data_IF_155009697334
#
_entry.id   IF_155009697334
#
_cell.length_a   1.000
_cell.length_b   1.000
_cell.length_c   1.000
_cell.angle_alpha   90.00
_cell.angle_beta   90.00
_cell.angle_gamma   90.00
#
_symmetry.space_group_name_H-M   'P 1'
#
loop_
_entity.id
_entity.type
_entity.pdbx_description
1 polymer ?
#
# COMPACT_ATOMS: atom_id res chain seq x y z
N UNK A 1 31.49 13.90 46.62
CA UNK A 1 30.31 12.57 46.46
C UNK A 1 30.30 12.06 47.44
N UNK A 2 29.13 11.83 47.94
CA UNK A 2 28.87 10.38 49.07
C UNK A 2 29.23 9.31 47.88
N UNK A 3 29.47 8.22 48.85
CA UNK A 3 29.73 6.91 48.07
C UNK A 3 28.32 6.37 47.39
N UNK A 4 27.34 6.73 48.22
CA UNK A 4 25.68 6.46 47.49
C UNK A 4 25.75 7.01 46.03
N UNK A 5 25.98 8.12 45.77
CA UNK A 5 25.86 9.23 44.42
C UNK A 5 27.10 8.78 43.70
N UNK A 6 27.96 8.06 43.65
CA UNK A 6 28.71 7.33 42.38
C UNK A 6 28.13 6.19 41.76
N UNK A 7 27.63 5.27 43.16
CA UNK A 7 26.85 4.05 42.56
C UNK A 7 25.42 4.91 42.08
N UNK A 8 24.55 5.12 42.08
CA UNK A 8 23.58 5.89 41.46
C UNK A 8 24.13 6.36 39.79
N UNK A 9 25.29 7.03 39.66
CA UNK A 9 26.11 7.99 38.78
C UNK A 9 25.88 6.85 38.04
N UNK A 10 27.16 5.68 38.18
CA UNK A 10 26.89 4.53 37.57
C UNK A 10 25.94 3.83 37.13
N UNK A 11 25.04 3.56 37.46
CA UNK A 11 23.55 3.01 37.45
C UNK A 11 23.23 3.55 36.20
N UNK A 12 22.93 4.98 36.34
CA UNK A 12 22.21 5.64 35.24
C UNK A 12 23.03 5.81 33.88
N UNK A 13 24.98 5.51 33.77
CA UNK A 13 25.24 5.66 32.81
C UNK A 13 25.25 4.30 31.98
N UNK A 14 24.89 3.20 33.07
CA UNK A 14 25.24 1.69 32.43
C UNK A 14 23.90 1.92 31.57
N UNK A 15 22.63 2.01 32.41
CA UNK A 15 21.20 2.30 31.72
C UNK A 15 20.97 3.33 30.53
N UNK A 16 21.66 3.94 30.18
CA UNK A 16 21.84 5.41 29.26
C UNK A 16 22.48 4.54 28.06
N UNK A 17 23.96 4.14 28.00
CA UNK A 17 24.36 3.10 27.23
C UNK A 17 23.54 1.92 27.19
N UNK A 18 22.99 1.05 27.55
CA UNK A 18 22.40 -0.15 27.43
C UNK A 18 20.72 0.71 26.30
N UNK A 19 20.33 1.56 26.81
CA UNK A 19 19.42 2.72 25.82
C UNK A 19 19.56 3.28 24.53
N UNK A 20 21.13 3.71 24.31
CA UNK A 20 21.75 4.09 23.36
C UNK A 20 22.15 2.68 22.16
N UNK A 21 22.54 1.33 22.95
CA UNK A 21 22.50 0.42 22.16
C UNK A 21 21.89 -0.05 21.91
N UNK A 22 20.73 -0.93 22.42
CA UNK A 22 19.33 -1.20 22.34
C UNK A 22 18.51 0.22 20.87
N UNK A 23 18.40 1.15 21.51
CA UNK A 23 18.32 2.16 20.40
C UNK A 23 18.74 2.22 18.65
N UNK A 24 20.27 2.02 18.63
CA UNK A 24 21.40 1.68 17.45
C UNK A 24 20.94 0.39 16.87
N UNK A 25 20.69 -0.89 17.87
CA UNK A 25 20.61 -1.87 16.83
C UNK A 25 19.09 -2.32 16.59
N UNK A 26 18.15 -1.22 17.02
CA UNK A 26 17.13 -1.28 16.95
C UNK A 26 16.59 -0.64 15.43
N UNK A 27 16.97 0.74 15.29
CA UNK A 27 17.48 1.78 13.97
C UNK A 27 17.47 0.77 12.71
N UNK A 28 19.14 -0.20 13.23
CA UNK A 28 20.02 -0.90 12.06
C UNK A 28 19.06 -1.79 11.62
N UNK A 29 18.34 -2.57 12.69
CA UNK A 29 17.28 -3.61 11.85
C UNK A 29 15.94 -3.16 11.38
N UNK A 30 15.98 -1.84 11.99
CA UNK A 30 14.48 -1.46 10.67
C UNK A 30 15.10 -1.12 9.54
N UNK A 31 15.69 -0.41 9.66
CA UNK A 31 16.97 -0.21 8.09
C UNK A 31 16.88 -0.98 7.24
N UNK A 32 17.55 -2.46 7.90
CA UNK A 32 17.73 -3.64 6.92
C UNK A 32 16.43 -3.84 6.26
N UNK A 33 15.67 -4.25 7.45
CA UNK A 33 13.65 -4.28 6.44
C UNK A 33 13.44 -3.51 5.80
N UNK A 34 13.49 -2.20 5.46
CA UNK A 34 13.44 -1.58 4.81
C UNK A 34 14.21 -1.42 3.22
N UNK A 35 14.80 -1.63 3.56
CA UNK A 35 15.75 -1.64 2.07
C UNK A 35 16.04 -3.18 1.48
N UNK A 36 15.22 -3.90 1.91
CA UNK A 36 14.30 -5.26 1.27
C UNK A 36 13.56 -4.69 0.03
N UNK A 37 12.66 -3.88 0.12
CA UNK A 37 11.48 -3.31 -0.67
C UNK A 37 12.37 -2.40 -1.56
N UNK A 38 13.20 -1.40 -0.96
CA UNK A 38 14.16 -0.82 -2.04
C UNK A 38 14.78 -1.26 -3.18
N UNK A 39 15.18 -2.70 -2.91
CA UNK A 39 15.55 -3.73 -3.91
C UNK A 39 14.91 -4.21 -4.60
N UNK A 40 13.82 -4.76 -4.26
CA UNK A 40 12.77 -4.82 -5.33
C UNK A 40 12.30 -3.86 -6.08
N UNK A 41 12.03 -2.75 -5.79
CA UNK A 41 11.68 -1.76 -6.27
C UNK A 41 12.34 -1.04 -7.76
N UNK A 42 13.62 -1.36 -7.43
CA UNK A 42 15.09 -1.19 -8.28
C UNK A 42 15.04 -2.27 -9.17
N UNK A 43 14.82 -3.47 -8.70
CA UNK A 43 14.93 -4.73 -9.63
C UNK A 43 13.54 -4.31 -10.80
N UNK A 44 12.45 -4.35 -10.12
CA UNK A 44 11.28 -3.83 -11.27
C UNK A 44 11.55 -2.68 -12.41
N UNK A 45 12.08 -1.79 -12.30
CA UNK A 45 12.28 -0.64 -13.12
C UNK A 45 13.67 -1.23 -13.62
N UNK A 46 14.43 -2.29 -13.25
CA UNK A 46 15.41 -2.37 -14.27
C UNK A 46 14.58 -3.45 -15.47
N UNK A 47 13.57 -4.20 -15.01
CA UNK A 47 12.88 -5.36 -16.13
C UNK A 47 12.26 -3.81 -16.70
N UNK A 48 11.27 -3.11 -16.29
CA UNK A 48 10.56 -1.63 -17.07
C UNK A 48 11.74 -1.05 -18.44
N UNK A 49 13.26 -1.06 -17.68
CA UNK A 49 13.69 -0.15 -19.04
C UNK A 49 14.55 -1.65 -19.81
N UNK A 50 14.59 -2.49 -19.30
CA UNK A 50 15.00 -3.35 -20.47
C UNK A 50 14.30 -3.99 -21.72
N UNK A 51 12.78 -4.01 -21.19
CA UNK A 51 11.08 -3.81 -22.20
C UNK A 51 11.12 -3.21 -22.86
N UNK A 52 11.64 -1.86 -22.86
CA UNK A 52 11.02 -0.49 -23.46
C UNK A 52 12.55 -0.78 -24.59
N UNK A 53 13.59 -1.13 -23.94
CA UNK A 53 14.50 -1.25 -25.29
C UNK A 53 14.30 -1.93 -26.39
N UNK A 54 13.75 -3.18 -25.42
CA UNK A 54 13.11 -4.52 -26.84
C UNK A 54 12.18 -3.82 -27.66
N UNK A 55 11.13 -3.12 -27.05
CA UNK A 55 10.27 -2.80 -28.26
C UNK A 55 10.30 -1.46 -29.26
N UNK A 56 11.45 -0.89 -28.94
CA UNK A 56 12.25 -0.19 -30.02
C UNK A 56 12.98 -1.01 -30.81
N UNK A 57 13.10 -1.93 -30.78
CA UNK A 57 13.52 -2.99 -31.82
C UNK A 57 12.68 -3.85 -32.56
N UNK A 58 11.64 -4.32 -32.20
CA UNK A 58 10.62 -5.35 -32.87
C UNK A 58 9.61 -4.46 -33.75
N UNK A 59 9.41 -3.47 -34.65
CA UNK A 59 8.54 -2.62 -34.96
C UNK A 59 8.83 -3.21 -36.57
N UNK A 60 8.57 -4.35 -36.92
CA UNK A 60 8.15 -4.80 -38.64
C UNK A 60 7.32 -6.54 -38.41
N UNK A 61 6.15 -6.19 -38.96
CA UNK A 61 5.64 -7.42 -39.46
C UNK A 61 4.62 -8.39 -38.04
N UNK A 62 3.84 -7.98 -37.81
CA UNK A 62 2.98 -9.45 -38.23
C UNK A 62 1.40 -9.29 -37.55
N UNK A 63 0.20 -9.16 -38.61
CA UNK A 63 -0.99 -9.29 -38.01
C UNK A 63 -1.78 -10.70 -38.01
N UNK A 64 -2.10 -11.09 -36.12
CA UNK A 64 -2.41 -12.37 -35.79
C UNK A 64 -3.33 -11.35 -34.85
N UNK A 65 -4.72 -12.03 -34.62
CA UNK A 65 -5.29 -11.22 -33.39
C UNK A 65 -5.16 -12.37 -31.89
N UNK A 66 -3.99 -12.35 -31.22
CA UNK A 66 -3.68 -12.77 -30.07
C UNK A 66 -4.28 -11.76 -29.28
N UNK A 67 -4.74 -12.33 -28.34
CA UNK A 67 -5.57 -11.63 -27.29
C UNK A 67 -3.35 -10.97 -26.30
N UNK A 68 -2.85 -9.88 -27.07
CA UNK A 68 -1.78 -9.72 -26.54
C UNK A 68 -2.24 -9.47 -24.68
N UNK A 69 -0.86 -10.39 -24.23
CA UNK A 69 -0.72 -10.56 -22.80
C UNK A 69 -0.49 -8.70 -22.77
N UNK A 70 -0.96 -8.31 -21.42
CA UNK A 70 -0.18 -6.90 -20.98
C UNK A 70 1.31 -7.02 -20.75
N UNK A 71 2.29 -6.12 -21.01
CA UNK A 71 3.73 -6.33 -20.59
C UNK A 71 3.47 -5.89 -19.20
N UNK A 72 3.82 -7.13 -18.07
CA UNK A 72 3.66 -6.79 -16.74
C UNK A 72 5.24 -6.11 -16.47
N UNK A 73 5.45 -5.54 -15.89
CA UNK A 73 7.09 -5.15 -15.22
C UNK A 73 7.68 -5.99 -14.21
N UNK A 74 6.63 -6.29 -13.90
CA UNK A 74 6.93 -7.29 -12.25
C UNK A 74 7.26 -8.87 -12.61
N UNK A 75 8.37 -9.43 -12.30
CA UNK A 75 8.42 -10.75 -12.47
C UNK A 75 7.88 -11.19 -10.95
N UNK A 76 6.55 -12.04 -11.15
CA UNK A 76 5.74 -12.37 -10.19
C UNK A 76 6.07 -13.92 -10.40
N UNK A 77 6.93 -14.52 -10.59
CA UNK A 77 7.52 -15.83 -10.90
C UNK A 77 8.82 -15.98 -9.79
N UNK A 78 9.11 -14.68 -10.04
CA UNK A 78 10.54 -14.89 -9.07
C UNK A 78 10.03 -14.63 -7.75
N UNK A 79 9.07 -13.21 -7.35
CA UNK A 79 8.89 -12.88 -6.46
C UNK A 79 7.86 -14.17 -5.31
N UNK A 80 7.01 -14.78 -6.08
CA UNK A 80 6.28 -16.16 -5.43
C UNK A 80 7.26 -16.80 -5.22
N UNK A 81 8.52 -17.15 -5.49
CA UNK A 81 9.59 -18.26 -5.32
C UNK A 81 9.83 -17.52 -3.79
N UNK A 82 10.02 -16.39 -3.78
CA UNK A 82 10.73 -15.63 -2.45
C UNK A 82 9.56 -15.91 -1.30
N UNK A 83 8.06 -15.45 -1.85
CA UNK A 83 7.06 -15.15 -0.93
C UNK A 83 5.32 -15.44 -1.50
N UNK A 84 5.20 -17.24 -1.44
CA UNK A 84 4.00 -17.53 -2.50
C UNK A 84 2.72 -16.49 -1.92
N UNK A 85 3.01 -15.67 -0.46
CA UNK A 85 1.92 -15.00 -0.55
C UNK A 85 1.52 -13.31 -1.33
N UNK A 86 2.90 -12.94 -2.16
CA UNK A 86 2.84 -12.16 -2.89
C UNK A 86 1.75 -11.92 -4.14
N UNK A 87 0.82 -11.52 -4.22
CA UNK A 87 -0.15 -11.61 -5.32
C UNK A 87 -0.43 -10.94 -6.05
N UNK A 88 0.32 -9.36 -5.84
CA UNK A 88 -0.27 -8.42 -6.54
C UNK A 88 1.16 -7.48 -6.25
N UNK A 89 1.04 -5.96 -7.24
CA UNK A 89 1.65 -5.22 -7.13
C UNK A 89 1.49 -4.01 -7.43
N UNK A 90 1.92 -2.59 -6.16
CA UNK A 90 0.76 -1.36 -6.09
C UNK A 90 1.78 -0.26 -6.58
N UNK A 91 1.92 0.48 -7.45
CA UNK A 91 2.52 1.78 -7.78
C UNK A 91 1.31 2.69 -7.34
N UNK A 92 1.66 4.41 -6.87
CA UNK A 92 1.32 5.34 -6.97
C UNK A 92 1.99 6.45 -7.52
N UNK A 93 2.14 6.82 -8.71
CA UNK A 93 3.35 7.62 -9.58
C UNK A 93 3.41 9.10 -8.63
N UNK A 94 4.71 9.24 -8.59
CA UNK A 94 4.89 10.80 -7.62
C UNK A 94 4.43 10.40 -5.91
N UNK A 95 4.60 9.05 -6.12
CA UNK A 95 4.80 8.75 -4.29
C UNK A 95 5.80 8.01 -3.66
N UNK A 96 6.25 8.04 -2.71
CA UNK A 96 6.89 6.38 -2.16
C UNK A 96 6.54 4.98 -2.28
N UNK A 97 5.04 5.43 -2.92
CA UNK A 97 4.69 3.90 -2.88
C UNK A 97 4.42 3.08 -4.13
N UNK A 98 5.88 1.97 -3.84
CA UNK A 98 5.94 0.51 -4.93
C UNK A 98 6.22 -0.65 -4.34
N UNK A 99 5.41 -0.91 -4.06
CA UNK A 99 5.33 -2.26 -3.20
C UNK A 99 4.68 -3.46 -3.48
N UNK A 100 5.40 -4.51 -3.33
CA UNK A 100 4.33 -5.74 -3.11
C UNK A 100 3.06 -6.20 -2.51
N UNK A 101 2.26 -6.45 -2.92
CA UNK A 101 1.06 -6.71 -1.95
C UNK A 101 0.65 -8.04 -1.83
N UNK A 102 0.67 -8.39 -0.38
CA UNK A 102 0.58 -9.61 -0.03
C UNK A 102 -1.13 -9.69 0.84
N UNK A 103 -1.40 -10.87 0.90
CA UNK A 103 -2.38 -11.74 1.28
C UNK A 103 -1.57 -13.07 2.24
N UNK A 104 -2.23 -13.06 3.60
CA UNK A 104 -2.18 -14.26 4.23
C UNK A 104 -3.40 -15.21 4.18
N UNK A 105 -3.23 -16.57 4.25
CA UNK A 105 -4.43 -17.69 4.06
C UNK A 105 -4.59 -17.57 5.53
N UNK A 106 -4.07 -17.32 6.55
CA UNK A 106 -4.24 -18.05 7.96
C UNK A 106 -4.65 -17.07 9.02
N UNK A 107 -4.14 -15.33 9.00
CA UNK A 107 -4.30 -14.85 9.69
C UNK A 107 -4.29 -12.90 8.73
N UNK A 108 -5.60 -12.57 8.83
CA UNK A 108 -5.62 -10.99 8.02
C UNK A 108 -4.77 -10.15 8.68
N UNK A 109 -4.23 -10.37 9.83
CA UNK A 109 -3.57 -8.81 10.09
C UNK A 109 -1.91 -9.37 10.20
N UNK A 110 -1.20 -10.47 9.42
CA UNK A 110 -0.03 -11.05 9.54
C UNK A 110 0.78 -9.80 9.30
N UNK A 111 1.00 -9.22 7.98
CA UNK A 111 1.26 -8.61 7.31
C UNK A 111 0.97 -7.12 7.99
N UNK A 112 0.24 -6.79 8.66
CA UNK A 112 0.22 -5.45 9.33
C UNK A 112 1.89 -5.50 10.03
N UNK A 113 2.12 -6.88 10.55
CA UNK A 113 3.62 -6.75 11.40
C UNK A 113 4.64 -7.32 11.21
N UNK A 114 4.94 -7.59 9.77
CA UNK A 114 5.49 -9.16 9.16
C UNK A 114 5.87 -8.26 7.51
N UNK A 115 7.26 -8.27 7.80
CA UNK A 115 7.77 -7.75 6.04
C UNK A 115 7.20 -8.67 4.94
N UNK A 116 7.96 -8.55 3.58
CA UNK A 116 7.74 -9.43 2.53
C UNK A 116 8.83 -10.95 2.78
N UNK A 117 9.53 -10.70 3.65
CA UNK A 117 10.66 -11.96 4.05
C UNK A 117 9.83 -12.36 5.27
N UNK A 118 8.83 -12.10 5.67
CA UNK A 118 8.25 -12.74 7.36
C UNK A 118 8.86 -12.39 8.11
N UNK A 119 9.84 -11.32 8.19
CA UNK A 119 10.48 -11.19 9.63
C UNK A 119 9.49 -10.13 10.27
N UNK A 120 9.02 -10.38 11.57
CA UNK A 120 8.29 -9.79 12.40
C UNK A 120 8.97 -8.37 12.81
N UNK A 121 8.26 -7.25 12.63
CA UNK A 121 8.84 -5.80 13.28
C UNK A 121 8.14 -4.67 12.00
N UNK A 122 8.41 -3.58 12.54
CA UNK A 122 8.05 -2.39 11.47
C UNK A 122 9.20 -2.78 10.11
N UNK A 123 8.88 -2.44 8.76
CA UNK A 123 7.56 -1.37 8.57
C UNK A 123 6.30 -2.06 8.36
N UNK A 124 6.50 -3.75 8.62
CA UNK A 124 5.60 -4.39 7.95
C UNK A 124 5.47 -4.37 6.48
N UNK A 125 4.27 -4.59 5.74
CA UNK A 125 4.18 -4.54 4.34
C UNK A 125 2.78 -4.37 3.87
N UNK A 126 2.23 -3.58 2.84
CA UNK A 126 0.88 -3.54 1.93
C UNK A 126 0.31 -4.97 1.66
N UNK A 127 -0.59 -4.91 2.35
CA UNK A 127 -1.58 -6.21 2.20
C UNK A 127 -3.07 -6.18 2.30
N UNK A 128 -3.74 -7.34 2.12
CA UNK A 128 -5.07 -7.30 1.83
C UNK A 128 -5.54 -8.35 2.64
N UNK A 129 -6.87 -8.39 3.41
CA UNK A 129 -7.58 -9.34 4.49
C UNK A 129 -7.92 -10.32 3.33
N UNK A 130 -8.04 -12.00 4.07
CA UNK A 130 -8.66 -13.10 3.07
C UNK A 130 -10.34 -12.79 2.36
N UNK A 131 -10.65 -11.63 3.30
CA UNK A 131 -12.29 -11.36 2.52
C UNK A 131 -12.62 -10.64 0.95
N UNK A 132 -11.24 -10.29 0.81
CA UNK A 132 -11.20 -10.02 -0.80
C UNK A 132 -10.43 -10.88 -1.49
N UNK A 133 -10.63 -11.09 -2.81
CA UNK A 133 -10.18 -12.08 -4.03
C UNK A 133 -9.10 -11.21 -4.36
N UNK A 134 -8.08 -12.26 -4.77
CA UNK A 134 -6.76 -11.56 -5.22
C UNK A 134 -6.62 -10.97 -6.39
N UNK A 135 -7.63 -11.47 -6.97
CA UNK A 135 -7.83 -10.88 -8.38
C UNK A 135 -8.50 -9.33 -8.69
N UNK A 136 -8.55 -9.15 -7.67
CA UNK A 136 -9.38 -7.73 -7.76
C UNK A 136 -10.42 -7.66 -8.31
N UNK A 137 -11.39 -8.77 -8.57
CA UNK A 137 -12.58 -8.74 -8.69
C UNK A 137 -13.50 -8.38 -7.72
N UNK A 138 -13.72 -7.60 -6.88
CA UNK A 138 -14.63 -7.88 -5.65
C UNK A 138 -15.13 -6.25 -6.09
N UNK A 139 -16.58 -6.36 -5.63
CA UNK A 139 -16.64 -4.79 -5.79
C UNK A 139 -16.11 -3.42 -5.21
N UNK A 140 -15.69 -4.40 -3.77
CA UNK A 140 -13.71 -3.34 -3.47
C UNK A 140 -13.25 -3.78 -2.51
N UNK A 141 -12.07 -3.72 -2.95
CA UNK A 141 -10.52 -4.57 -2.72
C UNK A 141 -10.35 -3.16 -1.39
N UNK A 142 -9.73 -3.67 -0.27
CA UNK A 142 -9.40 -2.88 0.27
C UNK A 142 -7.38 -3.05 1.01
N UNK A 143 -6.61 -2.29 0.87
CA UNK A 143 -5.39 -2.49 1.06
C UNK A 143 -4.94 -1.92 1.79
N UNK A 144 -4.42 -2.65 3.12
CA UNK A 144 -3.78 -1.69 4.32
C UNK A 144 -2.19 -1.86 4.51
N UNK A 145 -1.63 -0.45 4.82
CA UNK A 145 -0.38 -0.25 4.78
C UNK A 145 0.04 0.65 6.19
N UNK A 146 1.41 1.04 7.32
CA UNK A 146 1.34 1.82 7.77
C UNK A 146 1.69 2.94 7.14
N UNK A 147 1.20 3.80 8.14
CA UNK A 147 2.07 5.49 8.24
C UNK A 147 3.32 5.74 8.48
N UNK A 148 4.42 5.55 7.67
CA UNK A 148 5.87 5.49 8.47
C UNK A 148 6.04 6.47 8.70
N UNK A 149 6.95 7.20 9.63
CA UNK A 149 7.51 8.50 9.75
C UNK A 149 8.84 8.96 8.87
N UNK A 150 9.02 7.65 7.97
CA UNK A 150 10.70 8.57 7.06
C UNK A 150 9.89 8.30 5.79
N UNK A 151 8.62 8.45 5.52
CA UNK A 151 7.96 8.59 4.67
C UNK A 151 7.48 7.09 3.21
N UNK A 152 7.50 6.14 4.01
CA UNK A 152 7.80 4.99 3.74
C UNK A 152 6.32 3.71 3.64
N UNK A 153 6.33 3.22 3.19
CA UNK A 153 4.77 2.37 3.33
C UNK A 153 3.52 3.40 2.63
N UNK A 154 2.27 3.58 3.47
CA UNK A 154 1.20 3.90 2.91
C UNK A 154 1.44 5.55 3.68
N UNK A 155 2.69 6.46 3.72
CA UNK A 155 2.57 7.66 4.29
C UNK A 155 2.56 8.64 3.04
N UNK A 156 3.00 8.19 1.94
CA UNK A 156 2.73 9.39 0.80
C UNK A 156 1.14 9.38 0.61
N UNK A 157 0.13 8.42 1.09
CA UNK A 157 -1.24 8.85 0.83
C UNK A 157 -1.30 10.28 1.33
N UNK A 158 -1.14 10.96 2.42
CA UNK A 158 -1.45 11.97 2.98
C UNK A 158 -1.17 12.78 2.22
N UNK A 159 -0.37 13.14 0.88
CA UNK A 159 -0.79 13.95 0.05
C UNK A 159 -2.00 14.10 -0.68
N UNK A 160 -2.52 13.21 -0.51
CA UNK A 160 -4.14 13.54 -1.19
C UNK A 160 -5.46 13.95 -0.13
N UNK A 161 -4.67 15.02 0.56
CA UNK A 161 -5.17 15.70 1.67
C UNK A 161 -5.26 17.13 1.20
N UNK A 162 -4.26 17.25 -0.25
CA UNK A 162 -3.70 18.50 -0.73
C UNK A 162 -5.09 18.00 -1.90
N UNK A 163 -5.63 19.33 -2.27
CA UNK A 163 -6.40 19.31 -3.27
C UNK A 163 -6.50 19.51 -4.74
N UNK A 164 -5.35 20.52 -4.87
CA UNK A 164 -4.51 20.61 -5.97
C UNK A 164 -3.60 19.47 -6.53
N UNK A 165 -3.31 18.92 -5.51
CA UNK A 165 -2.44 17.42 -5.52
C UNK A 165 -2.91 16.26 -5.91
N UNK A 166 -4.10 16.52 -5.37
CA UNK A 166 -4.98 15.16 -6.01
C UNK A 166 -5.68 15.24 -7.16
N UNK A 167 -5.75 16.39 -7.86
CA UNK A 167 -6.53 16.78 -8.67
C UNK A 167 -5.50 16.27 -10.00
N UNK A 168 -3.96 16.67 -9.66
CA UNK A 168 -3.13 16.74 -10.68
C UNK A 168 -3.19 14.96 -10.63
N UNK A 169 -2.90 14.29 -9.59
CA UNK A 169 -2.13 12.67 -9.22
C UNK A 169 -3.10 11.93 -9.14
N UNK A 170 -4.25 11.76 -9.91
CA UNK A 170 -5.36 11.01 -9.41
C UNK A 170 -4.85 9.31 -9.75
N UNK A 171 -3.37 8.70 -10.19
CA UNK A 171 -3.90 7.36 -10.93
C UNK A 171 -2.96 6.69 -9.51
N UNK A 172 -3.71 5.27 -9.42
CA UNK A 172 -2.85 4.16 -8.51
C UNK A 172 -3.26 3.18 -9.94
N UNK A 173 -1.90 2.26 -9.83
CA UNK A 173 -1.77 1.11 -10.90
C UNK A 173 -1.57 -0.50 -10.20
N UNK A 174 -2.10 -0.58 -9.95
CA UNK A 174 -2.56 -2.55 -9.58
C UNK A 174 -1.60 -3.04 -10.80
N UNK A 175 -0.73 -4.27 -10.54
CA UNK A 175 -0.74 -5.36 -11.47
C UNK A 175 -0.75 -6.22 -10.57
N UNK A 176 -1.31 -7.39 -11.53
CA UNK A 176 -1.13 -8.53 -11.18
C UNK A 176 -0.37 -9.95 -11.84
N UNK A 177 -0.31 -10.79 -11.66
CA UNK A 177 0.17 -12.14 -12.73
C UNK A 177 -0.35 -12.12 -14.02
N UNK A 178 -1.50 -11.51 -14.32
CA UNK A 178 -2.59 -11.35 -16.08
C UNK A 178 -2.92 -9.67 -16.51
N UNK A 179 -3.11 -8.96 -15.33
CA UNK A 179 -3.67 -7.73 -15.73
C UNK A 179 -2.62 -6.37 -15.14
N UNK A 180 -3.21 -5.67 -16.18
CA UNK A 180 -2.90 -4.53 -15.28
C UNK A 180 -4.00 -3.35 -14.95
N UNK A 181 -4.23 -3.08 -13.72
CA UNK A 181 -5.47 -2.50 -13.30
C UNK A 181 -5.24 -0.61 -12.93
N UNK A 182 -5.74 0.12 -13.72
CA UNK A 182 -5.50 1.48 -13.67
C UNK A 182 -7.13 2.27 -12.82
N UNK A 183 -6.56 2.77 -11.40
CA UNK A 183 -7.57 3.12 -10.69
C UNK A 183 -7.50 4.85 -10.69
N UNK A 184 -8.65 5.68 -10.89
CA UNK A 184 -8.64 7.28 -10.54
C UNK A 184 -9.22 6.89 -8.81
N UNK A 185 -8.18 7.96 -8.88
CA UNK A 185 -8.35 8.62 -6.99
C UNK A 185 -9.53 9.72 -7.19
N UNK A 186 -10.53 9.89 -5.89
CA UNK A 186 -11.75 10.72 -5.94
C UNK A 186 -12.10 10.62 -4.66
N UNK A 187 -11.98 10.24 -4.16
CA UNK A 187 -11.43 10.45 -2.59
C UNK A 187 -10.30 10.22 -1.78
N UNK A 188 -10.03 11.35 -0.59
CA UNK A 188 -9.10 11.41 0.29
C UNK A 188 -9.19 12.06 1.90
N UNK A 189 -9.62 10.81 2.90
CA UNK A 189 -10.78 11.08 3.75
C UNK A 189 -10.18 10.93 5.09
N UNK A 190 -10.31 11.59 6.14
CA UNK A 190 -9.97 10.96 7.57
C UNK A 190 -11.14 10.21 7.86
N UNK A 191 -11.05 9.26 8.22
CA UNK A 191 -12.10 8.02 8.64
C UNK A 191 -12.27 7.38 9.97
N UNK A 192 -13.08 7.12 10.36
CA UNK A 192 -13.42 6.27 11.68
C UNK A 192 -12.59 4.84 11.11
N UNK A 193 -12.41 4.36 12.21
CA UNK A 193 -11.38 3.00 12.64
C UNK A 193 -12.20 1.24 12.52
N UNK A 194 -13.75 2.01 11.77
CA UNK A 194 -14.86 0.51 11.51
C UNK A 194 -13.99 0.11 10.55
N UNK A 195 -14.15 -1.66 10.58
CA UNK A 195 -14.13 -2.26 9.47
C UNK A 195 -14.74 -2.25 7.98
N UNK A 196 -14.23 -1.55 7.10
CA UNK A 196 -15.01 -1.39 5.80
C UNK A 196 -15.26 -2.33 5.42
N UNK A 197 -14.87 -3.54 4.94
CA UNK A 197 -15.94 -4.45 4.27
C UNK A 197 -17.11 -5.21 5.04
N UNK A 198 -17.10 -4.95 6.33
CA UNK A 198 -17.80 -5.87 7.40
C UNK A 198 -18.91 -4.46 7.98
N UNK A 199 -18.80 -3.22 6.98
CA UNK A 199 -19.66 -2.35 7.58
C UNK A 199 -20.68 -2.22 6.22
N UNK A 200 -20.03 -2.66 5.14
CA UNK A 200 -21.18 -2.10 3.91
C UNK A 200 -21.29 -3.68 3.12
N UNK A 201 -22.69 -3.77 2.69
CA UNK A 201 -22.78 -5.19 1.37
C UNK A 201 -22.64 -4.48 0.34
N UNK A 202 -21.81 -4.69 0.02
CA UNK A 202 -21.14 -3.90 -1.25
C UNK A 202 -21.43 -4.94 -2.39
N UNK A 203 -22.61 -6.29 -2.26
CA UNK A 203 -23.18 -6.99 -2.84
C UNK A 203 -23.96 -6.47 -3.40
N UNK A 204 -24.72 -5.49 -2.55
CA UNK A 204 -25.97 -4.61 -2.76
C UNK A 204 -25.66 -2.88 -3.88
N UNK A 205 -26.09 -2.53 -4.41
CA UNK A 205 -26.10 -1.30 -4.76
C UNK A 205 -26.05 -0.47 -3.54
N UNK A 206 -27.13 -0.50 -2.87
CA UNK A 206 -27.33 0.22 -1.54
C UNK A 206 -26.10 0.13 -0.75
N UNK A 207 -25.44 -0.85 -0.25
CA UNK A 207 -24.60 -1.08 0.53
C UNK A 207 -23.13 0.14 -0.23
N UNK A 208 -22.90 -0.07 -1.47
CA UNK A 208 -21.64 0.39 -2.11
C UNK A 208 -22.52 2.34 -1.70
N UNK A 209 -23.76 2.41 -2.32
CA UNK A 209 -24.02 3.88 -2.23
C UNK A 209 -23.82 4.33 -0.35
N UNK A 210 -24.13 3.72 0.64
CA UNK A 210 -23.89 3.97 1.89
C UNK A 210 -22.35 4.14 2.11
N UNK A 211 -21.45 3.13 1.86
CA UNK A 211 -20.10 3.81 1.54
C UNK A 211 -20.03 4.78 1.28
N UNK A 212 -20.23 4.99 -0.30
CA UNK A 212 -19.59 6.67 -1.10
C UNK A 212 -20.49 7.66 0.13
N UNK A 213 -21.50 7.75 0.75
CA UNK A 213 -22.13 8.58 1.31
C UNK A 213 -21.49 8.56 2.63
N UNK A 214 -21.01 7.56 3.10
CA UNK A 214 -20.09 7.92 4.59
C UNK A 214 -18.94 8.23 4.41
N UNK A 215 -18.03 8.66 3.23
CA UNK A 215 -17.30 9.13 2.78
C UNK A 215 -17.54 10.81 2.81
N UNK A 216 -18.97 11.05 1.62
CA UNK A 216 -19.12 12.50 1.76
C UNK A 216 -18.84 13.00 3.50
N UNK A 217 -19.97 12.32 3.90
CA UNK A 217 -20.44 12.65 5.54
C UNK A 217 -19.29 12.81 6.46
N UNK A 218 -17.92 12.12 6.27
CA UNK A 218 -16.75 12.13 6.89
C UNK A 218 -16.47 14.36 6.97
N UNK A 219 -16.05 14.23 8.65
CA UNK A 219 -16.26 15.53 8.54
C UNK A 219 -14.87 16.06 9.39
N UNK A 220 -13.72 16.54 8.26
CA UNK A 220 -12.53 16.59 8.55
C UNK A 220 -12.28 18.17 7.41
N UNK A 221 -11.14 19.10 8.37
CA UNK A 221 -10.43 19.88 7.17
C UNK A 221 -9.76 19.15 5.96
N UNK A 222 -9.21 18.19 6.52
CA UNK A 222 -8.08 17.41 5.81
C UNK A 222 -8.35 16.79 4.54
N UNK A 223 -10.08 16.98 4.51
CA UNK A 223 -11.17 15.93 3.65
C UNK A 223 -10.90 16.64 1.99
N UNK A 224 -10.52 15.72 1.01
CA UNK A 224 -11.47 15.64 0.16
C UNK A 224 -11.96 15.07 -0.76
N UNK A 225 -12.89 15.32 -1.57
CA UNK A 225 -14.12 14.61 -2.63
C UNK A 225 -14.03 15.09 -3.81
N UNK A 226 -13.82 14.50 -5.07
CA UNK A 226 -13.96 15.08 -5.64
C UNK A 226 -15.56 14.04 -6.90
N UNK A 227 -16.64 14.53 -6.93
CA UNK A 227 -17.42 14.46 -7.35
C UNK A 227 -17.77 13.67 -8.91
N UNK A 228 -17.64 11.99 -8.09
CA UNK A 228 -17.23 11.13 -9.64
C UNK A 228 -18.18 10.32 -9.76
N UNK A 229 -18.68 9.86 -10.92
CA UNK A 229 -20.04 9.47 -11.45
C UNK A 229 -19.53 7.56 -11.01
N UNK A 230 -19.86 7.08 -10.12
CA UNK A 230 -19.76 5.37 -9.88
C UNK A 230 -20.86 4.80 -9.95
N UNK A 231 -20.93 3.64 -10.87
CA UNK A 231 -22.07 3.04 -11.32
C UNK A 231 -21.67 1.23 -10.54
N UNK A 232 -23.39 0.97 -10.66
CA UNK A 232 -23.15 -0.40 -9.82
C UNK A 232 -22.13 -1.16 -10.43
N UNK A 233 -21.64 -1.09 -11.57
CA UNK A 233 -20.80 -2.60 -11.88
C UNK A 233 -19.31 -2.27 -11.28
N UNK A 234 -18.96 -0.78 -11.02
CA UNK A 234 -17.62 -0.18 -11.14
C UNK A 234 -17.20 -0.97 -10.04
N UNK A 235 -15.57 -1.02 -10.18
CA UNK A 235 -14.84 -1.45 -8.74
C UNK A 235 -13.69 -0.78 -8.29
N UNK A 236 -14.20 -0.76 -6.76
CA UNK A 236 -13.08 0.28 -6.07
C UNK A 236 -12.43 -0.40 -5.23
N UNK A 237 -11.17 0.94 -4.93
CA UNK A 237 -10.22 0.21 -4.64
C UNK A 237 -9.77 1.27 -3.18
N UNK A 238 -9.94 0.89 -1.92
CA UNK A 238 -9.61 1.57 -0.52
C UNK A 238 -8.24 1.67 -0.11
N UNK A 239 -7.33 2.20 0.10
CA UNK A 239 -6.35 2.23 0.51
C UNK A 239 -6.06 3.15 2.30
N UNK A 240 -5.99 1.88 2.58
CA UNK A 240 -6.03 2.08 4.15
C UNK A 240 -4.83 2.14 4.93
N UNK A 241 -5.03 3.58 5.34
CA UNK A 241 -3.35 3.82 6.70
C UNK A 241 -3.67 4.50 7.68
N UNK A 242 -2.79 4.47 9.20
CA UNK A 242 -3.10 4.73 10.18
C UNK A 242 -3.42 6.86 10.13
N UNK A 243 -4.06 7.16 10.55
CA UNK A 243 -4.02 8.62 11.32
C UNK A 243 -3.05 8.63 12.16
N UNK A 244 -3.02 10.14 12.71
CA UNK A 244 -2.34 10.29 14.47
C UNK A 244 -3.25 9.96 14.80
N UNK A 245 -4.20 10.05 15.24
CA UNK A 245 -5.49 9.24 15.98
C UNK A 245 -5.49 7.91 15.89
N UNK A 246 -5.25 7.24 16.41
CA UNK A 246 -5.64 5.38 16.64
C UNK A 246 -7.01 5.38 16.73
N UNK A 247 -8.22 6.18 16.74
CA UNK A 247 -9.10 5.92 16.60
C UNK A 247 -9.93 5.61 15.25
N UNK A 248 -8.95 6.68 14.01
CA UNK A 248 -9.19 7.11 12.69
C UNK A 248 -8.15 5.94 12.30
N UNK A 249 -8.44 6.44 10.88
CA UNK A 249 -7.75 5.55 9.77
C UNK A 249 -7.80 7.32 8.56
N UNK A 250 -6.57 7.23 7.68
CA UNK A 250 -6.48 7.89 6.64
C UNK A 250 -6.49 7.09 5.43
N UNK A 251 -8.03 7.38 4.43
CA UNK A 251 -8.29 6.13 3.52
C UNK A 251 -8.23 7.18 2.47
N UNK A 252 -7.97 6.68 0.98
CA UNK A 252 -7.52 7.07 -0.45
C UNK A 252 -8.33 5.98 -1.28
N UNK A 253 -9.65 6.62 -2.02
CA UNK A 253 -10.48 5.64 -2.20
C UNK A 253 -10.84 6.25 -3.69
N UNK A 254 -10.25 4.93 -4.41
CA UNK A 254 -9.88 4.81 -6.04
C UNK A 254 -11.23 4.20 -7.02
N UNK A 255 -11.27 4.38 -8.19
CA UNK A 255 -12.34 3.81 -8.65
C UNK A 255 -11.84 3.03 -10.09
N UNK A 256 -11.66 1.85 -10.19
CA UNK A 256 -11.18 1.02 -11.61
C UNK A 256 -11.36 1.52 -13.09
N UNK A 257 -10.36 2.39 -14.00
CA UNK A 257 -11.00 3.14 -15.03
C UNK A 257 -10.65 2.29 -16.18
N UNK A 258 -9.62 1.63 -15.85
CA UNK A 258 -8.77 0.83 -17.03
C UNK A 258 -8.12 -0.94 -16.41
N UNK A 259 -8.41 -1.67 -17.67
CA UNK A 259 -7.88 -3.20 -17.24
C UNK A 259 -7.71 -3.74 -18.55
N UNK A 260 -6.39 -3.94 -18.56
CA UNK A 260 -5.22 -4.57 -19.81
C UNK A 260 -5.56 -6.39 -19.25
#
# INVERSE_FOLDING_TARGET
>A
MSTGRKVLFCLFAILFVGALTYGGLYIHSQREREKVYQDMETEKDSVETEEEKVQMTETEDIAQEETVKPDIPVDFEKLQKENPDIYAWITVPDTEIDYPVLQSESDDTYYLNHTVEKKKGLPGSIYSESQNRKDFSDPNTVLYGHNMKNGSMFAGLHKFSDEDYMTEHQKVIIYTPEHILTYKVFAAVVYDNRHILNCFDYLKTSGKEEFLQSLKDSRNLSNVYIDTNIDEGDRLLTLSTCNSNTEQRFIVEAVLTDEQ
#
